data_IF_793872294615
#
_entry.id   IF_793872294615
#
_cell.length_a   1.000
_cell.length_b   1.000
_cell.length_c   1.000
_cell.angle_alpha   90.00
_cell.angle_beta   90.00
_cell.angle_gamma   90.00
#
_symmetry.space_group_name_H-M   'P 1'
#
loop_
_entity.id
_entity.type
_entity.pdbx_description
1 polymer ?
#
# COMPACT_ATOMS: atom_id res chain seq x y z
N UNK A 1 31.23 -26.60 -9.04
CA UNK A 1 32.01 -27.54 -10.45
C UNK A 1 32.07 -28.56 -10.21
N UNK A 2 31.87 -29.30 -8.88
CA UNK A 2 31.68 -31.12 -8.38
C UNK A 2 30.32 -30.99 -8.59
N UNK A 3 30.55 -31.76 -9.20
CA UNK A 3 29.11 -33.02 -10.09
C UNK A 3 27.27 -32.47 -9.13
N UNK A 4 27.60 -32.01 -8.54
CA UNK A 4 25.66 -31.60 -8.17
C UNK A 4 25.11 -31.11 -9.31
N UNK A 5 23.26 -32.29 -9.39
CA UNK A 5 22.85 -31.94 -10.79
C UNK A 5 21.96 -30.96 -9.94
N UNK A 6 21.06 -30.82 -8.67
CA UNK A 6 20.47 -30.07 -7.74
C UNK A 6 21.22 -28.51 -8.01
N UNK A 7 22.51 -28.22 -7.56
CA UNK A 7 23.47 -27.37 -7.80
C UNK A 7 23.30 -26.53 -9.10
N UNK A 8 23.54 -27.28 -10.54
CA UNK A 8 23.50 -27.03 -11.76
C UNK A 8 21.92 -26.72 -11.93
N UNK A 9 20.91 -27.41 -11.19
CA UNK A 9 19.63 -26.52 -12.18
C UNK A 9 19.50 -25.33 -11.12
N UNK A 10 19.76 -24.67 -10.25
CA UNK A 10 19.53 -23.98 -9.46
C UNK A 10 20.06 -22.64 -10.34
N UNK A 11 21.66 -22.75 -10.78
CA UNK A 11 22.47 -21.76 -11.53
C UNK A 11 21.25 -21.89 -12.69
N UNK A 12 21.47 -22.86 -13.63
CA UNK A 12 20.52 -22.34 -14.72
C UNK A 12 19.38 -21.57 -14.55
N UNK A 13 18.64 -21.97 -13.83
CA UNK A 13 17.40 -21.20 -13.48
C UNK A 13 17.13 -19.59 -13.24
N UNK A 14 18.56 -19.49 -12.56
CA UNK A 14 18.71 -18.01 -11.74
C UNK A 14 19.50 -17.24 -13.04
N UNK A 15 20.19 -17.90 -13.92
CA UNK A 15 20.56 -17.78 -15.17
C UNK A 15 19.67 -17.70 -16.33
N UNK A 16 18.96 -18.37 -16.00
CA UNK A 16 17.56 -17.91 -17.27
C UNK A 16 16.60 -17.20 -16.99
N UNK A 17 16.60 -16.34 -15.60
CA UNK A 17 15.43 -15.25 -14.99
C UNK A 17 14.36 -16.06 -14.78
N UNK A 18 14.34 -17.26 -14.25
CA UNK A 18 12.67 -18.09 -13.80
C UNK A 18 12.32 -17.40 -12.50
N UNK A 19 13.15 -16.10 -11.54
CA UNK A 19 12.61 -16.16 -10.80
C UNK A 19 11.98 -14.82 -10.82
N UNK A 20 11.97 -13.88 -12.38
CA UNK A 20 10.98 -13.06 -12.57
C UNK A 20 10.13 -13.14 -14.05
N UNK A 21 10.80 -14.49 -15.16
CA UNK A 21 10.03 -14.95 -15.91
C UNK A 21 8.95 -15.76 -15.75
N UNK A 22 8.55 -16.27 -14.51
CA UNK A 22 7.62 -17.13 -13.48
C UNK A 22 6.85 -16.30 -12.97
N UNK A 23 6.64 -14.84 -12.46
CA UNK A 23 5.77 -13.85 -12.20
C UNK A 23 4.38 -13.76 -13.05
N UNK A 24 3.35 -13.47 -13.01
CA UNK A 24 2.51 -12.73 -14.30
C UNK A 24 2.60 -11.47 -14.47
N UNK A 25 2.98 -11.45 -15.70
CA UNK A 25 3.15 -10.03 -16.03
C UNK A 25 1.86 -9.42 -15.35
N UNK A 26 1.76 -7.73 -15.85
CA UNK A 26 1.45 -6.54 -15.58
C UNK A 26 0.36 -6.71 -16.75
N UNK A 27 -1.22 -6.90 -16.50
CA UNK A 27 -1.87 -6.91 -17.52
C UNK A 27 -2.22 -5.73 -18.37
N UNK A 28 -2.62 -5.51 -19.41
CA UNK A 28 -2.34 -4.51 -20.52
C UNK A 28 -4.00 -3.23 -19.94
N UNK A 29 -4.75 -3.85 -19.23
CA UNK A 29 -6.17 -3.32 -18.59
C UNK A 29 -6.05 -3.51 -17.30
N UNK A 30 -5.97 -2.66 -16.47
CA UNK A 30 -5.98 -2.92 -14.91
C UNK A 30 -7.56 -2.17 -15.03
N UNK A 31 -8.15 -2.36 -13.71
CA UNK A 31 -10.01 -1.91 -13.39
C UNK A 31 -9.74 -1.92 -11.65
N UNK A 32 -10.00 -0.51 -11.45
CA UNK A 32 -9.78 -0.19 -9.92
C UNK A 32 -11.10 0.69 -9.61
N UNK A 33 -11.59 0.79 -8.15
CA UNK A 33 -12.08 1.57 -7.71
C UNK A 33 -11.26 2.45 -7.39
N UNK A 34 -11.88 3.92 -7.03
CA UNK A 34 -11.07 4.81 -7.07
C UNK A 34 -11.32 5.62 -5.36
N UNK A 35 -10.45 5.37 -4.65
CA UNK A 35 -10.62 6.07 -3.03
C UNK A 35 -9.85 7.79 -3.64
N UNK A 36 -10.96 8.29 -3.85
CA UNK A 36 -10.18 10.15 -4.06
C UNK A 36 -9.98 10.87 -2.46
N UNK A 37 -8.47 11.21 -1.94
CA UNK A 37 -8.76 12.15 -1.24
C UNK A 37 -8.36 13.84 -2.12
N UNK A 38 -9.37 14.62 -1.85
CA UNK A 38 -8.83 16.07 -2.38
C UNK A 38 -7.41 16.61 -1.88
N UNK A 39 -7.41 17.77 -2.84
CA UNK A 39 -6.30 18.58 -2.46
C UNK A 39 -4.80 17.81 -2.22
N UNK A 40 -3.64 18.33 -1.47
CA UNK A 40 -2.60 17.04 -1.26
C UNK A 40 -2.80 16.74 0.33
N UNK A 41 -2.10 15.45 -0.26
CA UNK A 41 -1.59 14.36 0.64
C UNK A 41 0.15 14.92 1.01
N UNK A 42 -0.16 14.70 2.29
CA UNK A 42 1.53 15.07 3.07
C UNK A 42 1.52 13.35 3.65
N UNK A 43 2.69 13.26 3.40
CA UNK A 43 3.24 11.85 3.78
C UNK A 43 2.78 11.93 5.43
N UNK A 44 2.84 12.83 6.22
CA UNK A 44 2.22 12.69 7.72
C UNK A 44 0.71 12.40 7.74
N UNK A 45 -0.25 12.78 6.57
CA UNK A 45 -1.44 12.64 6.47
C UNK A 45 -1.21 10.85 6.50
N UNK A 46 -1.11 10.18 6.18
CA UNK A 46 -0.52 8.55 5.91
C UNK A 46 0.33 7.73 7.00
N UNK A 47 1.18 8.89 7.77
CA UNK A 47 1.74 7.95 8.56
C UNK A 47 2.32 9.51 9.93
N UNK A 48 1.49 9.61 10.73
CA UNK A 48 1.40 10.72 11.39
C UNK A 48 2.92 10.66 12.38
N UNK A 49 3.31 11.73 12.90
CA UNK A 49 4.54 11.97 13.41
C UNK A 49 4.43 11.54 14.66
N UNK A 50 2.62 11.47 15.88
CA UNK A 50 2.65 10.99 16.82
C UNK A 50 2.63 9.78 17.05
N UNK A 51 2.84 8.77 15.76
CA UNK A 51 2.77 6.99 15.62
C UNK A 51 3.51 6.67 15.13
N UNK A 52 5.10 7.42 14.91
CA UNK A 52 6.23 7.14 14.49
C UNK A 52 6.97 5.60 15.47
N UNK A 53 6.63 5.61 16.49
CA UNK A 53 7.20 4.39 17.46
C UNK A 53 5.91 3.24 16.90
N UNK A 54 5.02 3.24 16.26
CA UNK A 54 4.44 2.02 15.69
C UNK A 54 4.39 1.83 14.33
N UNK A 55 5.66 2.38 13.27
CA UNK A 55 6.16 2.25 12.26
C UNK A 55 6.37 1.01 11.60
N UNK A 56 7.09 0.30 12.50
CA UNK A 56 7.86 -1.06 12.06
C UNK A 56 6.80 -2.10 12.17
N UNK A 57 5.52 -1.91 13.06
CA UNK A 57 4.00 -2.67 13.05
C UNK A 57 3.13 -2.23 11.99
N UNK A 58 3.39 -2.57 10.91
CA UNK A 58 2.41 -2.20 9.95
C UNK A 58 0.80 -2.29 10.25
N UNK A 59 0.75 -3.52 10.39
CA UNK A 59 -0.70 -3.55 10.53
C UNK A 59 -1.61 -2.58 11.88
N UNK A 60 -0.56 -2.28 12.70
CA UNK A 60 -1.04 -1.35 13.99
C UNK A 60 -0.66 -0.15 13.25
N UNK A 61 -0.05 0.36 12.81
CA UNK A 61 0.85 1.77 11.96
C UNK A 61 -0.66 1.80 11.23
N UNK A 62 -0.98 1.15 10.05
CA UNK A 62 -1.75 1.79 9.52
C UNK A 62 -3.43 2.02 10.01
N UNK A 63 -3.77 1.76 11.29
CA UNK A 63 -4.49 2.20 11.64
C UNK A 63 -4.72 3.98 11.82
N UNK A 64 -3.22 4.45 11.75
CA UNK A 64 -3.33 5.74 12.02
C UNK A 64 -3.44 6.48 10.31
N UNK A 65 -3.37 5.75 9.16
CA UNK A 65 -3.64 6.47 8.45
C UNK A 65 -4.86 6.78 8.05
N UNK A 66 -4.57 8.70 7.94
CA UNK A 66 -6.11 9.09 7.64
C UNK A 66 -7.08 9.61 8.40
N UNK A 67 -6.43 9.49 9.86
CA UNK A 67 -6.93 9.71 11.24
C UNK A 67 -7.38 11.24 11.44
N UNK A 68 -6.98 12.09 11.09
CA UNK A 68 -7.47 13.63 10.89
C UNK A 68 -8.47 13.80 9.99
N UNK A 69 -9.75 13.91 10.20
CA UNK A 69 -10.68 14.45 9.32
C UNK A 69 -10.41 15.47 8.14
N UNK A 70 -10.78 15.19 7.06
CA UNK A 70 -10.66 16.26 5.93
C UNK A 70 -12.07 15.91 5.04
N UNK A 71 -12.06 16.89 4.06
CA UNK A 71 -12.90 16.95 3.13
C UNK A 71 -13.04 15.71 2.39
N UNK A 72 -14.61 14.93 2.40
CA UNK A 72 -14.75 13.49 2.26
C UNK A 72 -14.36 12.12 2.95
N UNK A 73 -13.73 12.99 4.00
CA UNK A 73 -12.30 11.44 4.60
C UNK A 73 -13.02 11.59 5.97
N UNK A 74 -13.69 10.86 6.36
CA UNK A 74 -14.23 11.02 8.04
C UNK A 74 -13.66 9.47 9.03
N UNK A 75 -12.68 9.69 9.28
CA UNK A 75 -12.14 8.65 10.51
C UNK A 75 -13.07 7.61 11.29
N UNK A 76 -12.97 6.61 11.63
CA UNK A 76 -13.80 6.10 12.60
C UNK A 76 -13.69 6.42 14.01
N UNK A 77 -12.32 6.74 14.23
CA UNK A 77 -12.67 7.51 15.38
C UNK A 77 -11.53 9.18 15.44
N UNK A 78 -11.66 9.69 15.10
CA UNK A 78 -10.89 10.92 15.30
C UNK A 78 -9.77 11.37 16.07
N UNK A 79 -8.51 11.56 15.28
CA UNK A 79 -7.14 11.54 15.99
C UNK A 79 -6.78 10.13 16.31
N UNK A 80 -7.25 9.01 16.34
CA UNK A 80 -7.08 7.49 16.59
C UNK A 80 -6.86 6.22 15.50
N UNK A 81 -8.33 6.77 14.52
CA UNK A 81 -8.44 5.55 13.70
C UNK A 81 -8.91 5.87 12.50
N UNK A 82 -8.10 5.62 11.35
CA UNK A 82 -8.35 6.39 9.89
C UNK A 82 -9.72 5.37 9.51
N UNK A 83 -10.13 5.85 8.00
CA UNK A 83 -11.41 5.75 7.53
C UNK A 83 -11.60 3.88 6.62
N UNK A 84 -11.65 3.01 7.96
CA UNK A 84 -10.71 1.70 7.08
C UNK A 84 -11.93 0.91 7.03
N UNK A 85 -13.35 1.04 7.24
CA UNK A 85 -14.53 0.79 6.93
C UNK A 85 -15.09 1.01 5.60
N UNK A 86 -15.07 2.68 5.16
CA UNK A 86 -15.28 3.13 4.07
C UNK A 86 -14.51 2.86 2.82
N UNK A 87 -13.15 2.25 3.74
CA UNK A 87 -12.20 1.65 2.39
C UNK A 87 -12.91 0.16 2.09
N UNK A 88 -13.12 -0.31 3.08
CA UNK A 88 -13.55 -1.94 2.93
C UNK A 88 -15.39 -1.91 2.17
N UNK A 89 -15.86 -0.84 2.35
CA UNK A 89 -17.27 -0.69 1.83
C UNK A 89 -17.08 -0.79 0.63
N UNK A 90 -16.05 0.51 0.08
CA UNK A 90 -16.01 1.11 -1.33
C UNK A 90 -15.34 -0.01 -2.21
N UNK A 91 -14.85 -0.95 -1.74
CA UNK A 91 -14.32 -2.17 -2.61
C UNK A 91 -15.04 -3.72 -2.37
N UNK A 92 -15.66 -3.81 -1.59
CA UNK A 92 -16.70 -4.66 -1.36
C UNK A 92 -18.19 -4.20 -2.73
N UNK A 93 -18.04 -2.73 -2.53
CA UNK A 93 -19.72 -2.35 -3.25
C UNK A 93 -19.63 -2.60 -4.93
N UNK A 94 -18.31 -2.46 -4.78
CA UNK A 94 -17.82 -2.09 -6.37
C UNK A 94 -16.69 -4.01 -7.06
N UNK A 95 -16.66 -4.39 -5.71
CA UNK A 95 -16.15 -5.85 -6.27
C UNK A 95 -14.53 -5.46 -7.20
N UNK A 96 -14.25 -4.30 -7.04
CA UNK A 96 -12.25 -4.03 -7.42
C UNK A 96 -12.07 -3.44 -6.63
N UNK A 97 -10.19 -3.86 -6.66
CA UNK A 97 -9.42 -3.14 -5.59
C UNK A 97 -9.41 -1.99 -5.73
N UNK A 98 -8.89 -1.24 -4.48
CA UNK A 98 -8.83 -0.15 -4.29
C UNK A 98 -7.53 1.16 -4.79
N UNK A 99 -7.83 2.02 -5.79
CA UNK A 99 -6.45 2.96 -6.22
C UNK A 99 -6.65 4.42 -5.28
N UNK A 100 -5.54 4.56 -4.58
CA UNK A 100 -5.11 5.93 -4.17
C UNK A 100 -5.67 7.05 -4.90
N UNK A 101 -6.13 7.85 -4.91
CA UNK A 101 -6.15 9.46 -5.64
C UNK A 101 -6.07 10.27 -4.99
N UNK A 102 -4.88 11.60 -5.18
CA UNK A 102 -5.47 12.65 -5.16
C UNK A 102 -4.80 13.54 -6.04
N UNK A 103 -5.19 14.69 -5.96
CA UNK A 103 -4.48 16.10 -6.78
C UNK A 103 -2.93 15.98 -6.17
N UNK A 104 -2.63 16.33 -5.44
CA UNK A 104 -1.22 16.05 -5.14
C UNK A 104 -0.35 15.13 -4.07
N UNK A 105 -0.06 14.01 -4.25
CA UNK A 105 0.18 13.18 -3.68
C UNK A 105 1.95 12.78 -2.93
N UNK A 106 1.82 12.82 -1.46
CA UNK A 106 3.67 12.11 -1.12
C UNK A 106 4.23 13.30 -1.12
N UNK A 107 4.02 14.24 -0.71
CA UNK A 107 4.25 15.62 -0.29
C UNK A 107 5.28 15.42 0.76
N UNK A 108 6.46 15.89 1.37
CA UNK A 108 6.54 16.18 2.52
C UNK A 108 7.87 15.31 2.96
N UNK A 109 7.80 14.33 4.18
CA UNK A 109 8.97 13.64 4.76
C UNK A 109 9.27 12.17 3.93
N UNK A 110 10.19 11.72 3.07
CA UNK A 110 10.79 10.45 3.27
C UNK A 110 10.47 9.22 4.40
N UNK A 111 9.25 8.73 4.67
CA UNK A 111 8.66 8.05 5.35
C UNK A 111 7.87 6.96 4.71
N UNK A 112 8.75 5.51 4.29
CA UNK A 112 8.29 4.51 3.91
C UNK A 112 7.20 3.83 4.48
N UNK A 113 6.98 4.12 6.05
CA UNK A 113 5.48 4.29 6.44
C UNK A 113 4.14 4.66 5.95
N UNK A 114 4.11 5.48 5.34
CA UNK A 114 3.44 6.34 4.52
C UNK A 114 2.69 5.44 3.82
N UNK A 115 3.71 4.95 2.68
CA UNK A 115 3.64 3.66 1.99
C UNK A 115 2.75 2.24 2.32
N UNK A 116 3.56 2.11 3.41
CA UNK A 116 3.32 0.57 4.14
C UNK A 116 2.02 0.47 4.51
N UNK A 117 1.12 2.00 5.10
CA UNK A 117 -0.09 1.78 5.67
C UNK A 117 -0.83 1.88 4.11
N UNK A 118 -0.78 2.71 2.98
CA UNK A 118 -1.53 3.05 1.86
C UNK A 118 -1.96 1.26 1.15
N UNK A 119 -0.32 0.26 1.18
CA UNK A 119 -0.25 -0.85 0.62
C UNK A 119 -0.81 -1.86 1.78
N UNK A 120 -1.04 -1.48 2.73
CA UNK A 120 -1.63 -3.06 4.06
C UNK A 120 -3.26 -2.64 3.22
N UNK A 121 -3.64 -1.03 3.24
CA UNK A 121 -4.79 -1.34 2.67
C UNK A 121 -5.63 -2.16 1.60
N UNK A 122 -4.76 -1.72 0.51
CA UNK A 122 -4.53 -1.45 -1.26
C UNK A 122 -3.68 -2.31 -1.89
N UNK A 123 -2.90 -3.29 -1.05
CA UNK A 123 -1.78 -3.99 -1.76
C UNK A 123 -2.75 -5.07 -1.57
#
# INVERSE_FOLDING_TARGET
>A
KKGSKSAREVMESWAAGEWFTNKPEVQDVLSYTVFKVTGETNTDDLSPAPDAWSRPDIPLHALAMLKIARDGIVPEKEGEIGPISAMADLKDANGLPLAYVGDVVGTGSSRKSATNSVLWHMG
#
